data_IF_660493948403
#
_entry.id   IF_660493948403
#
_cell.length_a   1.000
_cell.length_b   1.000
_cell.length_c   1.000
_cell.angle_alpha   90.00
_cell.angle_beta   90.00
_cell.angle_gamma   90.00
#
_symmetry.space_group_name_H-M   'P 1'
#
loop_
_entity.id
_entity.type
_entity.pdbx_description
1 polymer ?
#
# COMPACT_ATOMS: atom_id res chain seq x y z
N UNK A 1 7.30 -55.74 -91.99
CA UNK A 1 7.03 -56.88 -91.21
C UNK A 1 6.06 -55.82 -90.49
N UNK A 2 4.93 -55.57 -90.72
CA UNK A 2 3.84 -55.06 -89.21
C UNK A 2 4.36 -53.58 -88.16
N UNK A 3 3.61 -52.66 -88.78
CA UNK A 3 2.62 -52.30 -88.37
C UNK A 3 3.21 -51.17 -87.18
N UNK A 4 2.69 -49.90 -86.90
CA UNK A 4 1.45 -49.11 -87.21
C UNK A 4 1.49 -47.79 -86.32
N UNK A 5 0.73 -46.96 -86.34
CA UNK A 5 -0.23 -45.99 -85.69
C UNK A 5 0.55 -45.14 -84.94
N UNK A 6 0.76 -43.58 -85.31
CA UNK A 6 0.32 -42.35 -84.92
C UNK A 6 -0.62 -42.41 -83.78
N UNK A 7 -0.55 -41.38 -82.76
CA UNK A 7 -0.98 -40.61 -82.90
C UNK A 7 -0.68 -39.41 -81.34
N UNK A 8 -0.65 -38.47 -81.45
CA UNK A 8 -0.08 -37.70 -80.29
C UNK A 8 -0.75 -37.33 -78.91
N UNK A 9 -0.64 -37.02 -78.21
CA UNK A 9 -1.23 -36.27 -76.96
C UNK A 9 -0.25 -36.44 -75.32
N UNK A 10 -0.71 -34.86 -75.32
CA UNK A 10 -0.01 -34.03 -74.17
C UNK A 10 1.27 -34.41 -73.84
N UNK A 11 1.72 -32.91 -73.57
CA UNK A 11 2.75 -32.53 -72.66
C UNK A 11 1.75 -32.59 -71.21
N UNK A 12 2.52 -33.07 -70.11
CA UNK A 12 1.86 -33.38 -68.70
C UNK A 12 2.93 -32.74 -68.03
N UNK A 13 2.79 -31.41 -67.98
CA UNK A 13 4.13 -31.32 -66.86
C UNK A 13 3.89 -31.30 -65.59
N UNK A 14 4.28 -32.39 -65.07
CA UNK A 14 4.56 -32.82 -63.58
C UNK A 14 4.64 -31.81 -62.55
N UNK A 15 3.26 -31.13 -61.97
CA UNK A 15 3.27 -30.31 -61.22
C UNK A 15 4.35 -30.26 -60.45
N UNK A 16 4.96 -29.39 -59.76
CA UNK A 16 5.74 -29.09 -58.54
C UNK A 16 4.75 -29.58 -57.43
N UNK A 17 5.07 -30.09 -56.22
CA UNK A 17 4.29 -30.29 -55.29
C UNK A 17 4.21 -28.90 -54.65
N UNK A 18 3.07 -28.37 -54.67
CA UNK A 18 2.95 -27.46 -53.91
C UNK A 18 3.24 -26.76 -53.17
N UNK A 19 4.39 -25.60 -53.05
CA UNK A 19 4.84 -25.09 -51.75
C UNK A 19 4.10 -24.58 -50.74
N UNK A 20 3.70 -25.64 -49.87
CA UNK A 20 3.00 -25.19 -48.85
C UNK A 20 3.64 -23.97 -48.07
N UNK A 21 2.86 -22.80 -48.49
CA UNK A 21 3.28 -21.71 -48.00
C UNK A 21 3.12 -21.91 -46.41
N UNK A 22 3.80 -22.08 -45.98
CA UNK A 22 3.95 -22.41 -44.29
C UNK A 22 4.38 -20.94 -44.00
N UNK A 23 3.54 -19.72 -43.85
CA UNK A 23 3.07 -19.34 -43.65
C UNK A 23 3.68 -18.52 -41.48
N UNK A 24 4.31 -19.18 -41.18
CA UNK A 24 4.36 -19.45 -39.92
C UNK A 24 6.41 -19.66 -39.77
N UNK A 25 6.57 -18.54 -39.33
CA UNK A 25 7.87 -19.01 -37.93
C UNK A 25 9.04 -18.86 -38.82
N UNK A 26 9.14 -17.22 -38.65
CA UNK A 26 10.35 -16.19 -38.48
C UNK A 26 10.58 -16.49 -37.51
N UNK A 27 12.12 -17.82 -37.07
CA UNK A 27 12.10 -18.15 -35.65
C UNK A 27 12.66 -17.18 -34.60
N UNK A 28 13.29 -15.70 -35.58
CA UNK A 28 13.41 -14.82 -34.41
C UNK A 28 12.18 -13.65 -33.93
N UNK A 29 11.17 -13.61 -34.91
CA UNK A 29 10.08 -13.11 -34.51
C UNK A 29 9.33 -13.62 -33.43
N UNK A 30 9.61 -15.30 -33.41
CA UNK A 30 8.56 -16.09 -32.05
C UNK A 30 9.94 -15.76 -31.07
N UNK A 31 11.53 -15.93 -31.37
CA UNK A 31 11.65 -15.77 -29.86
C UNK A 31 12.19 -14.37 -29.25
N UNK A 32 11.70 -13.32 -29.94
CA UNK A 32 11.26 -12.13 -29.47
C UNK A 32 10.27 -11.75 -28.76
N UNK A 33 9.16 -12.75 -29.84
CA UNK A 33 7.85 -12.68 -28.90
C UNK A 33 7.33 -13.17 -27.74
N UNK A 34 8.35 -14.44 -27.06
CA UNK A 34 8.68 -14.93 -26.30
C UNK A 34 9.55 -14.29 -24.98
N UNK A 35 10.87 -13.91 -25.32
CA UNK A 35 11.55 -12.76 -24.75
C UNK A 35 10.76 -11.51 -24.14
N UNK A 36 9.43 -11.01 -25.19
CA UNK A 36 9.02 -9.94 -24.55
C UNK A 36 7.77 -9.93 -24.07
N UNK A 37 7.47 -10.80 -24.01
CA UNK A 37 6.35 -11.74 -23.25
C UNK A 37 7.02 -11.80 -21.73
N UNK A 38 8.19 -13.01 -21.86
CA UNK A 38 9.02 -13.16 -20.05
C UNK A 38 9.18 -12.03 -19.53
N UNK A 39 9.64 -10.95 -20.30
CA UNK A 39 9.86 -9.76 -19.91
C UNK A 39 8.90 -8.77 -19.15
N UNK A 40 7.78 -8.88 -19.68
CA UNK A 40 6.24 -8.31 -19.61
C UNK A 40 5.81 -9.09 -17.74
N UNK A 41 6.14 -10.48 -18.07
CA UNK A 41 5.94 -11.04 -16.87
C UNK A 41 6.96 -10.91 -15.75
N UNK A 42 8.21 -10.64 -15.72
CA UNK A 42 8.85 -10.25 -15.04
C UNK A 42 8.83 -8.39 -14.18
N UNK A 43 8.43 -7.25 -15.13
CA UNK A 43 8.13 -6.28 -14.96
C UNK A 43 7.16 -6.55 -14.17
N UNK A 44 5.59 -6.84 -14.24
CA UNK A 44 4.66 -7.04 -13.66
C UNK A 44 4.90 -7.91 -12.50
N UNK A 45 5.39 -9.02 -12.46
CA UNK A 45 5.69 -9.88 -11.31
C UNK A 45 6.34 -8.99 -10.36
N UNK A 46 7.22 -8.32 -10.27
CA UNK A 46 8.77 -7.89 -9.67
C UNK A 46 8.08 -6.45 -9.18
N UNK A 47 6.93 -6.04 -9.93
CA UNK A 47 6.23 -4.80 -9.30
C UNK A 47 5.20 -4.98 -8.13
N UNK A 48 4.62 -6.17 -8.11
CA UNK A 48 3.52 -6.62 -7.44
C UNK A 48 4.18 -7.03 -6.27
N UNK A 49 5.09 -7.60 -5.76
CA UNK A 49 6.39 -8.55 -5.02
C UNK A 49 6.61 -7.43 -4.19
N UNK A 50 6.99 -5.89 -5.37
CA UNK A 50 8.09 -5.35 -4.39
C UNK A 50 7.00 -4.07 -3.96
N UNK A 51 5.73 -4.27 -4.01
CA UNK A 51 4.85 -3.39 -3.52
C UNK A 51 4.32 -3.75 -1.89
N UNK A 52 4.34 -4.94 -2.62
CA UNK A 52 3.98 -6.12 -0.89
C UNK A 52 4.93 -5.82 0.04
N UNK A 53 6.34 -6.08 -0.56
CA UNK A 53 7.81 -5.91 0.45
C UNK A 53 7.81 -4.47 1.22
N UNK A 54 7.43 -3.30 0.19
CA UNK A 54 7.70 -2.01 0.65
C UNK A 54 6.28 -1.48 1.39
N UNK A 55 5.10 -2.33 1.62
CA UNK A 55 4.23 -1.14 2.30
C UNK A 55 4.51 -2.16 3.92
N UNK A 56 4.56 -3.63 3.53
CA UNK A 56 5.09 -4.38 5.30
C UNK A 56 6.09 -3.84 6.05
N UNK A 57 7.10 -3.74 5.15
CA UNK A 57 8.69 -2.53 5.43
C UNK A 57 7.82 -1.00 6.63
N UNK A 58 7.24 -0.68 5.18
CA UNK A 58 6.65 0.86 6.40
C UNK A 58 5.30 0.80 7.30
N UNK A 59 5.07 -0.29 7.11
CA UNK A 59 4.22 -0.75 8.33
C UNK A 59 5.02 -0.47 9.41
N UNK A 60 6.19 -1.89 9.57
CA UNK A 60 7.03 -2.46 10.77
C UNK A 60 7.63 -0.82 11.18
N UNK A 61 8.26 -0.02 10.25
CA UNK A 61 9.06 1.52 10.08
C UNK A 61 8.29 2.35 11.11
N UNK A 62 6.80 2.35 10.64
CA UNK A 62 5.44 3.34 11.42
C UNK A 62 5.12 2.69 12.95
N UNK A 63 5.29 1.35 12.97
CA UNK A 63 4.78 0.98 14.31
C UNK A 63 6.15 1.47 15.07
N UNK A 64 7.79 1.29 14.94
CA UNK A 64 8.91 0.90 15.69
C UNK A 64 8.92 2.33 15.46
N UNK A 65 8.82 3.46 14.91
CA UNK A 65 9.11 4.95 14.97
C UNK A 65 8.09 5.28 16.07
N UNK A 66 6.76 5.19 15.97
CA UNK A 66 5.58 5.37 16.95
C UNK A 66 5.91 5.22 18.20
N UNK A 67 6.01 3.84 18.43
CA UNK A 67 6.65 3.32 19.76
C UNK A 67 7.51 3.92 20.28
N UNK A 68 8.70 4.24 19.62
CA UNK A 68 10.11 4.78 20.07
C UNK A 68 9.84 6.25 20.69
N UNK A 69 8.76 7.30 19.55
CA UNK A 69 8.58 8.63 19.94
C UNK A 69 7.68 8.73 21.13
N UNK A 70 6.60 7.88 21.52
CA UNK A 70 5.84 7.62 22.47
C UNK A 70 6.11 7.51 24.04
N UNK A 71 7.19 6.24 23.97
CA UNK A 71 8.22 6.49 25.20
C UNK A 71 9.73 7.21 25.33
N UNK A 72 10.03 7.46 24.40
CA UNK A 72 11.02 9.08 24.23
C UNK A 72 10.50 10.18 24.50
N UNK A 73 9.73 10.73 24.37
CA UNK A 73 9.08 12.12 23.91
C UNK A 73 7.62 12.57 24.22
N UNK A 74 6.79 11.16 24.42
CA UNK A 74 5.46 11.80 24.53
C UNK A 74 5.40 11.26 26.08
N UNK A 75 5.54 10.33 26.55
CA UNK A 75 5.58 9.78 27.94
C UNK A 75 6.31 10.76 29.03
N UNK A 76 7.51 11.04 28.69
CA UNK A 76 8.15 12.22 29.65
C UNK A 76 7.58 13.43 29.34
N UNK A 77 7.06 13.68 28.26
CA UNK A 77 6.93 15.23 28.21
C UNK A 77 5.47 15.19 28.67
N UNK A 78 4.38 14.57 28.67
CA UNK A 78 2.89 14.34 29.09
C UNK A 78 2.97 15.78 30.51
N UNK A 79 1.92 16.35 30.34
CA UNK A 79 1.76 17.37 31.43
C UNK A 79 0.59 16.88 32.06
N UNK A 80 0.89 16.75 33.60
CA UNK A 80 -0.46 16.40 34.32
C UNK A 80 -1.26 17.04 33.88
N UNK A 81 -1.40 18.17 34.08
CA UNK A 81 -2.29 19.50 33.40
C UNK A 81 -3.85 18.55 32.44
N UNK A 82 -3.00 18.06 31.20
CA UNK A 82 -3.72 17.48 30.12
C UNK A 82 -4.80 16.54 30.19
N UNK A 83 -4.65 15.72 31.60
CA UNK A 83 -6.11 14.88 31.74
C UNK A 83 -7.15 15.31 32.30
N UNK A 84 -6.45 16.92 32.55
CA UNK A 84 -7.51 17.95 33.23
C UNK A 84 -7.85 18.94 33.10
N UNK A 85 -7.35 18.23 31.25
CA UNK A 85 -7.86 19.75 30.31
C UNK A 85 -7.80 21.08 30.35
N UNK A 86 -6.19 21.10 31.28
CA UNK A 86 -5.90 22.81 31.50
C UNK A 86 -5.31 23.14 29.88
N UNK A 87 -5.80 24.11 29.65
CA UNK A 87 -5.63 24.93 28.16
C UNK A 87 -4.23 25.23 28.10
N UNK A 88 -3.09 25.84 29.13
CA UNK A 88 -1.87 25.73 29.45
C UNK A 88 -0.84 24.37 29.31
N UNK A 89 -1.31 23.62 29.61
CA UNK A 89 -1.00 22.44 29.30
C UNK A 89 -1.31 21.42 27.98
N UNK A 90 -2.39 21.51 27.53
CA UNK A 90 -2.57 21.70 25.70
C UNK A 90 -1.69 22.77 25.36
N UNK A 91 -1.31 23.63 25.10
CA UNK A 91 -0.79 24.57 24.59
C UNK A 91 0.87 23.99 24.75
N UNK A 92 1.39 23.74 25.62
CA UNK A 92 2.73 23.59 26.50
C UNK A 92 2.97 22.30 25.43
N UNK A 93 1.93 21.35 25.32
CA UNK A 93 2.11 20.05 25.35
C UNK A 93 2.34 20.37 22.82
N UNK A 94 1.34 20.95 22.84
CA UNK A 94 0.94 21.09 21.41
C UNK A 94 2.29 21.46 20.73
N UNK A 95 3.23 22.74 21.45
CA UNK A 95 4.48 23.34 21.15
C UNK A 95 5.01 22.08 20.66
N UNK A 96 5.74 20.92 21.49
CA UNK A 96 6.22 20.31 21.47
C UNK A 96 6.03 18.93 20.37
N UNK A 97 4.22 18.78 20.28
CA UNK A 97 4.37 17.94 18.97
C UNK A 97 4.40 18.54 17.88
N UNK A 98 4.39 19.74 17.94
CA UNK A 98 4.62 20.66 16.31
C UNK A 98 5.71 20.28 15.95
N UNK A 99 6.68 20.61 16.83
CA UNK A 99 8.46 20.25 16.77
C UNK A 99 8.99 18.85 16.59
N UNK A 100 8.11 18.18 17.25
CA UNK A 100 8.91 16.64 17.38
C UNK A 100 8.02 15.42 17.09
N UNK A 101 6.61 15.39 17.24
CA UNK A 101 6.00 15.07 16.72
C UNK A 101 5.37 14.78 15.03
N UNK A 102 5.14 15.72 14.68
CA UNK A 102 4.59 16.17 13.15
C UNK A 102 6.29 16.11 12.29
N UNK A 103 6.70 15.48 11.92
CA UNK A 103 7.70 14.99 10.85
C UNK A 103 7.53 14.09 10.19
N UNK A 104 7.49 14.53 8.84
CA UNK A 104 7.81 13.56 7.66
C UNK A 104 6.45 13.34 7.47
N UNK A 105 5.61 12.11 6.88
CA UNK A 105 4.40 12.10 6.67
C UNK A 105 3.34 11.49 7.84
N UNK A 106 3.68 12.45 8.80
CA UNK A 106 2.49 12.13 9.82
C UNK A 106 1.16 13.56 9.82
N UNK A 107 0.50 12.80 9.35
CA UNK A 107 -0.61 14.21 9.56
C UNK A 107 -1.56 14.54 10.73
N UNK A 108 -1.58 13.62 11.84
CA UNK A 108 -2.83 13.75 12.84
C UNK A 108 -1.62 13.07 13.64
N UNK A 109 -2.25 13.48 14.86
CA UNK A 109 -1.80 12.97 16.34
C UNK A 109 -3.25 12.77 17.29
N UNK A 110 -3.22 12.15 18.19
CA UNK A 110 -4.38 12.16 18.97
C UNK A 110 -3.53 11.00 20.09
N UNK A 111 -4.05 11.20 21.47
CA UNK A 111 -3.87 11.16 22.77
C UNK A 111 -5.18 10.83 23.46
N UNK A 112 -5.49 9.64 23.31
CA UNK A 112 -6.68 9.11 24.22
C UNK A 112 -6.57 8.59 25.24
N UNK A 113 -7.76 8.72 26.09
CA UNK A 113 -7.97 7.46 27.55
C UNK A 113 -8.44 6.54 27.44
N UNK A 114 -8.74 5.71 28.36
CA UNK A 114 -8.80 4.29 27.86
C UNK A 114 -11.15 4.34 28.47
N UNK A 115 -11.43 5.50 28.08
CA UNK A 115 -12.75 5.19 28.21
C UNK A 115 -12.85 6.21 26.62
N UNK A 116 -12.23 6.36 25.73
CA UNK A 116 -12.15 6.55 24.81
C UNK A 116 -12.22 8.28 24.62
N UNK A 117 -11.45 9.14 25.59
CA UNK A 117 -11.32 10.65 25.17
C UNK A 117 -10.49 11.06 24.57
N UNK A 118 -10.47 12.02 23.77
CA UNK A 118 -9.27 12.50 23.66
C UNK A 118 -8.60 13.41 24.51
N UNK A 119 -7.66 13.67 24.84
CA UNK A 119 -7.27 14.46 25.81
C UNK A 119 -6.14 15.52 25.05
N UNK A 120 -5.59 15.34 23.96
CA UNK A 120 -5.24 15.86 23.12
C UNK A 120 -5.08 15.40 21.40
N UNK A 121 -5.30 16.48 20.53
CA UNK A 121 -4.94 16.08 18.90
C UNK A 121 -4.49 17.61 18.87
N UNK A 122 -3.65 17.44 17.46
CA UNK A 122 -3.50 18.84 16.44
C UNK A 122 -4.24 19.29 15.77
N UNK A 123 -5.48 18.62 15.65
CA UNK A 123 -6.81 19.12 15.70
C UNK A 123 -7.49 19.39 16.93
N UNK A 124 -7.23 20.46 17.07
CA UNK A 124 -8.27 21.37 18.35
C UNK A 124 -10.03 20.96 18.25
N UNK A 125 -10.46 20.90 17.71
CA UNK A 125 -11.91 20.53 17.50
C UNK A 125 -12.24 19.12 17.82
N UNK A 126 -11.04 18.13 18.18
CA UNK A 126 -11.13 16.78 18.69
C UNK A 126 -11.42 17.06 20.15
N UNK A 127 -10.29 18.40 21.05
CA UNK A 127 -10.56 17.84 22.33
C UNK A 127 -11.19 17.91 23.01
N UNK A 128 -12.00 16.59 24.04
CA UNK A 128 -12.31 16.28 24.73
C UNK A 128 -13.88 15.62 24.64
N UNK A 129 -13.96 15.51 23.21
CA UNK A 129 -14.42 14.37 22.27
C UNK A 129 -14.02 13.51 23.12
N UNK A 130 -15.40 11.84 23.07
CA UNK A 130 -15.35 10.89 23.57
C UNK A 130 -16.33 10.38 22.03
N UNK A 131 -15.50 9.04 21.47
CA UNK A 131 -15.68 7.84 21.08
C UNK A 131 -15.86 6.38 21.69
N UNK A 132 -16.20 5.77 20.73
CA UNK A 132 -15.84 4.16 21.17
C UNK A 132 -14.88 3.69 20.88
N UNK A 133 -14.12 3.26 21.36
CA UNK A 133 -12.89 2.28 20.87
C UNK A 133 -13.26 1.00 20.69
N UNK A 134 -12.55 0.31 19.63
CA UNK A 134 -13.03 -1.04 19.63
C UNK A 134 -11.92 -1.79 20.12
N UNK A 135 -12.02 -3.43 20.16
CA UNK A 135 -11.56 -4.59 20.83
C UNK A 135 -10.10 -4.22 21.16
N UNK A 136 -9.62 -4.05 19.76
CA UNK A 136 -7.98 -4.40 19.60
C UNK A 136 -7.30 -2.49 20.10
N UNK A 137 -8.10 -1.64 20.03
CA UNK A 137 -7.87 -0.34 20.90
C UNK A 137 -7.75 -0.55 22.29
N UNK A 138 -8.42 -0.95 22.69
CA UNK A 138 -9.40 -1.38 24.16
C UNK A 138 -7.81 -2.94 24.65
N UNK A 139 -7.66 -3.78 23.76
CA UNK A 139 -6.59 -4.73 24.90
C UNK A 139 -5.13 -3.71 24.53
N UNK A 140 -4.59 -2.71 23.46
CA UNK A 140 -3.40 -1.90 23.04
C UNK A 140 -3.30 -1.24 24.51
N UNK A 141 -3.84 -0.83 25.02
CA UNK A 141 -4.83 0.17 26.24
C UNK A 141 -4.45 -0.08 27.33
N UNK A 142 -5.23 -1.17 27.25
CA UNK A 142 -4.65 -1.93 28.37
C UNK A 142 -3.76 -2.39 29.07
N UNK A 143 -2.96 -3.51 27.67
CA UNK A 143 -1.85 -4.71 27.84
C UNK A 143 -0.32 -3.83 27.46
N UNK A 144 -0.93 -2.70 26.80
CA UNK A 144 0.60 -2.20 25.89
C UNK A 144 0.43 -2.63 24.49
N UNK A 145 1.40 -2.37 23.99
CA UNK A 145 1.91 -3.25 22.62
C UNK A 145 1.42 -1.90 21.60
N UNK A 146 1.91 -2.21 20.36
CA UNK A 146 1.79 -1.19 19.32
C UNK A 146 1.39 -2.22 18.13
N UNK A 147 0.25 -1.44 17.57
CA UNK A 147 -0.32 -1.74 15.94
C UNK A 147 -0.79 -1.17 15.19
N UNK A 148 -1.05 -1.48 13.58
CA UNK A 148 -1.13 -0.44 12.88
C UNK A 148 -1.91 -1.23 11.55
N UNK A 149 -3.08 0.03 11.36
CA UNK A 149 -4.08 -0.67 10.62
C UNK A 149 -4.47 0.59 9.27
N UNK A 150 -5.23 -0.08 8.31
CA UNK A 150 -5.81 1.10 7.75
C UNK A 150 -7.12 1.80 7.50
N UNK A 151 -6.47 2.98 8.21
CA UNK A 151 -7.68 3.74 8.74
C UNK A 151 -8.87 3.89 7.94
N UNK A 152 -9.90 3.55 8.76
CA UNK A 152 -11.51 3.24 8.87
C UNK A 152 -12.03 5.35 8.71
N UNK A 153 -11.64 5.75 7.33
CA UNK A 153 -12.20 7.14 7.42
C UNK A 153 -13.46 7.60 7.57
N UNK A 154 -14.32 6.67 7.51
CA UNK A 154 -15.69 7.08 7.67
C UNK A 154 -16.14 6.85 9.48
N UNK A 155 -15.25 6.28 10.23
CA UNK A 155 -15.56 7.07 11.77
C UNK A 155 -15.29 8.13 12.13
N UNK A 156 -16.17 8.52 12.91
CA UNK A 156 -16.36 10.08 13.54
C UNK A 156 -15.36 10.52 13.79
N UNK A 157 -14.92 10.26 14.24
CA UNK A 157 -13.02 10.24 15.07
C UNK A 157 -12.43 10.89 13.85
N UNK A 158 -12.26 10.69 12.72
CA UNK A 158 -11.66 10.65 11.54
C UNK A 158 -12.21 11.54 10.65
N UNK A 159 -13.29 12.15 10.85
CA UNK A 159 -14.21 13.60 9.90
C UNK A 159 -12.94 14.52 9.43
N UNK A 160 -12.05 15.06 9.97
CA UNK A 160 -11.12 15.26 9.48
C UNK A 160 -9.92 14.67 8.37
N UNK A 161 -10.04 13.75 8.11
CA UNK A 161 -8.67 13.51 7.62
C UNK A 161 -9.46 12.20 6.59
N UNK A 162 -10.83 12.66 6.03
CA UNK A 162 -11.44 11.94 5.20
C UNK A 162 -10.84 12.51 3.65
N UNK A 163 -10.34 13.65 3.01
CA UNK A 163 -9.56 14.45 2.39
C UNK A 163 -8.40 13.58 1.84
N UNK A 164 -7.71 12.86 2.63
CA UNK A 164 -6.47 11.99 2.28
C UNK A 164 -6.75 10.63 1.97
N UNK A 165 -8.25 10.39 2.14
CA UNK A 165 -7.85 9.06 1.20
C UNK A 165 -8.08 7.53 1.73
N UNK A 166 -6.51 7.40 1.94
CA UNK A 166 -6.18 6.16 2.42
C UNK A 166 -5.04 6.52 3.65
N UNK A 167 -5.12 6.29 4.53
CA UNK A 167 -3.94 6.35 5.83
C UNK A 167 -4.06 5.37 6.26
N UNK A 168 -2.73 4.92 7.08
CA UNK A 168 -2.46 4.46 8.15
C UNK A 168 -2.21 4.97 9.51
N UNK A 169 -2.93 4.43 10.53
CA UNK A 169 -2.71 4.96 11.66
C UNK A 169 -2.30 3.23 12.75
N UNK A 170 -1.28 4.44 13.82
CA UNK A 170 -0.38 3.30 14.53
C UNK A 170 -0.67 3.82 15.47
N UNK A 171 -0.79 3.18 16.69
CA UNK A 171 -1.51 3.34 17.90
C UNK A 171 -0.68 2.28 18.85
N UNK A 172 -0.11 2.98 20.35
CA UNK A 172 0.65 2.03 21.08
C UNK A 172 0.48 2.71 22.89
#
# INVERSE_FOLDING_TARGET
MVKSDAQARSRTYGTAPGARRRWWGNPVVEFVAVGLVALIVLIVGSGELSKRAATDEAIIDAQSTTELLAQSVVEPALPPGLLAGQAAAVDKFDRLARHRLMVGDVLRLKIWTRTGKIIYSDETALIGEQFSLDEEEMEILADGGTAAEVSDLSKPENRFEQEFGRLLEVYT
#
